data_IF_360481458857
#
_entry.id   IF_360481458857
#
_cell.length_a   1.000
_cell.length_b   1.000
_cell.length_c   1.000
_cell.angle_alpha   90.00
_cell.angle_beta   90.00
_cell.angle_gamma   90.00
#
_symmetry.space_group_name_H-M   'P 1'
#
loop_
_entity.id
_entity.type
_entity.pdbx_description
1 polymer ?
#
# COMPACT_ATOMS: atom_id res chain seq x y z
N UNK A 1 -43.49 19.01 -20.03
CA UNK A 1 -42.98 18.07 -18.92
C UNK A 1 -42.38 18.88 -17.73
N UNK A 2 -41.71 20.05 -18.11
CA UNK A 2 -41.15 20.79 -16.70
C UNK A 2 -42.47 21.76 -15.97
N UNK A 3 -43.28 21.79 -16.58
CA UNK A 3 -44.53 22.81 -15.80
C UNK A 3 -45.41 21.53 -15.19
N UNK A 4 -45.47 20.13 -15.71
CA UNK A 4 -45.81 19.51 -14.48
C UNK A 4 -44.92 18.90 -13.33
N UNK A 5 -43.87 19.25 -13.56
CA UNK A 5 -42.73 18.75 -12.16
C UNK A 5 -42.99 20.29 -11.75
N UNK A 6 -42.96 21.52 -12.30
CA UNK A 6 -43.06 22.67 -11.27
C UNK A 6 -44.33 22.85 -10.48
N UNK A 7 -45.63 22.21 -10.94
CA UNK A 7 -46.76 22.10 -10.47
C UNK A 7 -47.27 21.63 -9.51
N UNK A 8 -46.37 19.73 -9.32
CA UNK A 8 -46.49 19.07 -8.25
C UNK A 8 -45.43 19.31 -7.35
N UNK A 9 -44.31 20.41 -7.63
CA UNK A 9 -43.08 20.84 -6.69
C UNK A 9 -43.91 22.12 -5.85
N UNK A 10 -44.98 22.26 -6.24
CA UNK A 10 -45.84 23.89 -5.79
C UNK A 10 -46.51 22.67 -4.33
N UNK A 11 -46.36 21.88 -4.24
CA UNK A 11 -47.47 21.01 -3.08
C UNK A 11 -46.42 20.63 -1.62
N UNK A 12 -46.71 21.93 -0.91
CA UNK A 12 -45.47 22.00 0.38
C UNK A 12 -45.14 20.56 0.81
N UNK A 13 -45.97 19.43 0.64
CA UNK A 13 -45.36 18.10 1.53
C UNK A 13 -44.18 17.47 0.27
N UNK A 14 -44.26 17.75 -0.52
CA UNK A 14 -43.33 17.24 -1.87
C UNK A 14 -41.96 18.36 -2.07
N UNK A 15 -42.46 19.65 -1.97
CA UNK A 15 -41.54 20.74 -1.78
C UNK A 15 -40.64 20.17 -0.57
N UNK A 16 -40.98 19.94 0.81
CA UNK A 16 -40.11 19.93 1.81
C UNK A 16 -39.63 18.36 1.89
N UNK A 17 -40.45 17.60 1.17
CA UNK A 17 -40.08 16.05 1.21
C UNK A 17 -38.32 15.97 0.22
N UNK A 18 -38.59 17.05 -0.82
CA UNK A 18 -37.42 16.94 -1.91
C UNK A 18 -36.35 18.00 -1.25
N UNK A 19 -36.49 19.02 -0.67
CA UNK A 19 -35.56 19.83 0.49
C UNK A 19 -35.19 18.98 1.47
N UNK A 20 -35.85 18.26 2.47
CA UNK A 20 -35.00 16.79 2.86
C UNK A 20 -34.22 15.92 2.22
N UNK A 21 -34.77 15.42 1.33
CA UNK A 21 -34.10 15.01 0.56
C UNK A 21 -33.03 15.48 0.23
N UNK A 22 -32.88 16.38 -0.94
CA UNK A 22 -31.39 17.07 -1.29
C UNK A 22 -30.48 17.35 0.47
N UNK A 23 -30.79 17.53 1.65
CA UNK A 23 -30.59 17.87 2.62
C UNK A 23 -29.66 16.32 3.02
N UNK A 24 -30.07 15.48 3.02
CA UNK A 24 -29.98 14.28 3.74
C UNK A 24 -28.64 13.91 2.65
N UNK A 25 -28.87 13.82 1.21
CA UNK A 25 -28.13 13.99 0.11
C UNK A 25 -26.53 14.67 0.31
N UNK A 26 -27.10 16.07 0.46
CA UNK A 26 -25.50 16.60 0.26
C UNK A 26 -24.96 16.92 1.21
N UNK A 27 -25.64 17.56 2.42
CA UNK A 27 -25.25 18.13 3.69
C UNK A 27 -25.40 16.95 4.93
N UNK A 28 -25.95 15.81 5.08
CA UNK A 28 -25.85 14.97 6.16
C UNK A 28 -24.09 14.60 5.70
N UNK A 29 -23.90 13.77 7.17
CA UNK A 29 -22.45 13.07 6.93
C UNK A 29 -22.20 12.14 6.09
N UNK A 30 -23.18 11.43 6.13
CA UNK A 30 -22.95 10.91 5.11
C UNK A 30 -23.11 10.91 3.41
N UNK A 31 -22.47 12.06 3.41
CA UNK A 31 -22.77 12.46 1.59
C UNK A 31 -22.19 11.42 0.47
N UNK A 32 -22.39 11.39 -0.46
CA UNK A 32 -22.13 10.73 -1.75
C UNK A 32 -20.41 10.93 -1.70
N UNK A 33 -20.10 11.95 -1.32
CA UNK A 33 -18.51 12.43 -1.66
C UNK A 33 -17.74 11.50 -0.19
N UNK A 34 -18.29 11.51 0.37
CA UNK A 34 -17.22 11.32 1.80
C UNK A 34 -17.46 9.88 1.51
N UNK A 35 -18.29 9.10 1.24
CA UNK A 35 -18.62 7.86 0.80
C UNK A 35 -17.71 7.31 -0.18
N UNK A 36 -17.47 8.15 -1.10
CA UNK A 36 -16.61 7.64 -2.05
C UNK A 36 -15.19 7.87 -1.76
N UNK A 37 -14.74 9.33 -1.35
CA UNK A 37 -13.95 9.53 -0.46
C UNK A 37 -13.09 7.95 0.85
N UNK A 38 -13.54 8.18 1.22
CA UNK A 38 -13.53 6.71 2.48
C UNK A 38 -13.66 5.41 1.72
N UNK A 39 -14.14 5.11 0.29
CA UNK A 39 -13.93 4.01 -0.06
C UNK A 39 -12.54 3.66 -0.85
N UNK A 40 -12.05 4.85 -1.36
CA UNK A 40 -10.75 4.92 -2.26
C UNK A 40 -9.85 5.22 -1.32
N UNK A 41 -9.52 5.88 0.27
CA UNK A 41 -8.79 5.85 1.18
C UNK A 41 -8.64 4.27 1.57
N UNK A 42 -9.83 3.23 1.79
CA UNK A 42 -9.91 2.48 2.15
C UNK A 42 -9.04 1.24 1.48
N UNK A 43 -9.53 1.02 -0.13
CA UNK A 43 -8.28 0.51 -1.31
C UNK A 43 -7.19 1.08 -0.92
N UNK A 44 -6.64 2.33 -0.44
CA UNK A 44 -5.01 2.86 -0.61
C UNK A 44 -4.45 1.80 0.97
N UNK A 45 -5.62 1.96 2.13
CA UNK A 45 -4.97 1.26 3.24
C UNK A 45 -4.90 -0.20 3.11
N UNK A 46 -5.76 -0.74 2.49
CA UNK A 46 -5.47 -2.40 2.67
C UNK A 46 -4.23 -2.42 1.24
N UNK A 47 -3.84 -1.75 0.44
CA UNK A 47 -3.08 -1.85 -0.72
C UNK A 47 -1.29 -2.20 0.14
N UNK A 48 -1.22 -0.19 1.57
CA UNK A 48 -0.83 -0.40 2.12
C UNK A 48 -0.38 -1.71 3.41
N UNK A 49 -1.07 -2.27 3.45
CA UNK A 49 -1.62 -3.41 4.35
C UNK A 49 -0.65 -4.32 3.92
N UNK A 50 -0.80 -5.02 2.29
CA UNK A 50 -0.40 -6.17 1.53
C UNK A 50 1.24 -5.51 2.16
N UNK A 51 1.50 -4.24 1.72
CA UNK A 51 3.20 -3.60 1.30
C UNK A 51 3.57 -3.91 2.58
N UNK A 52 3.02 -4.14 3.46
CA UNK A 52 3.93 -3.73 4.55
C UNK A 52 3.52 -5.34 5.26
N UNK A 53 2.79 -6.00 4.76
CA UNK A 53 2.82 -7.60 5.51
C UNK A 53 4.01 -8.72 4.31
N UNK A 54 4.09 -7.94 3.30
CA UNK A 54 5.23 -8.56 2.33
C UNK A 54 6.37 -7.78 2.77
N UNK A 55 6.83 -6.68 3.47
CA UNK A 55 8.05 -5.99 4.10
C UNK A 55 8.61 -6.46 5.12
N UNK A 56 7.48 -7.08 5.89
CA UNK A 56 7.76 -7.13 7.33
C UNK A 56 8.09 -9.02 7.24
N UNK A 57 7.45 -9.75 5.76
CA UNK A 57 7.98 -11.38 5.90
C UNK A 57 9.69 -11.00 5.29
N UNK A 58 10.00 -10.11 4.35
CA UNK A 58 11.00 -9.98 3.97
C UNK A 58 12.29 -9.87 5.00
N UNK A 59 11.63 -8.80 5.79
CA UNK A 59 12.89 -8.19 6.91
C UNK A 59 12.78 -9.15 7.72
N UNK A 60 11.58 -10.23 7.93
CA UNK A 60 12.12 -11.43 9.44
C UNK A 60 12.79 -12.79 8.63
N UNK A 61 12.92 -12.72 7.70
CA UNK A 61 13.99 -13.73 6.64
C UNK A 61 15.48 -12.91 6.95
N UNK A 62 15.50 -11.83 6.58
CA UNK A 62 16.64 -10.91 6.65
C UNK A 62 17.42 -10.99 8.19
N UNK A 63 16.58 -10.96 8.77
CA UNK A 63 17.00 -11.07 10.66
C UNK A 63 17.08 -12.44 10.90
N UNK A 64 16.64 -12.91 9.97
CA UNK A 64 16.60 -14.71 10.37
C UNK A 64 18.04 -14.97 10.25
N UNK A 65 18.62 -15.04 8.95
CA UNK A 65 19.91 -14.87 7.97
C UNK A 65 20.95 -14.17 9.05
N UNK A 66 20.60 -12.83 9.50
CA UNK A 66 21.47 -12.39 10.12
C UNK A 66 21.50 -12.55 11.90
N UNK A 67 20.93 -13.13 12.49
CA UNK A 67 20.86 -13.22 13.70
C UNK A 67 20.53 -14.42 14.34
N UNK A 68 20.19 -15.45 13.17
CA UNK A 68 19.76 -16.97 13.70
C UNK A 68 21.26 -17.70 14.14
N UNK A 69 22.51 -17.49 13.35
CA UNK A 69 23.11 -17.92 13.56
C UNK A 69 25.05 -17.96 13.40
N UNK A 70 25.94 -17.75 13.83
CA UNK A 70 27.21 -17.35 13.14
C UNK A 70 27.76 -17.88 11.81
N UNK A 71 27.03 -19.14 11.55
CA UNK A 71 27.38 -19.42 10.24
C UNK A 71 26.57 -18.50 8.88
N UNK A 72 25.49 -18.19 9.25
CA UNK A 72 24.55 -17.76 8.58
C UNK A 72 25.11 -16.14 8.58
N UNK A 73 25.43 -15.87 9.23
CA UNK A 73 25.87 -14.16 9.45
C UNK A 73 27.61 -14.40 8.72
N UNK A 74 27.93 -15.39 8.87
CA UNK A 74 29.31 -15.50 8.05
C UNK A 74 28.84 -15.34 6.53
N UNK A 75 27.63 -16.32 6.33
CA UNK A 75 27.81 -16.50 4.64
C UNK A 75 27.10 -15.34 4.23
N UNK A 76 26.40 -14.42 5.07
CA UNK A 76 26.07 -13.02 4.71
C UNK A 76 26.74 -11.92 4.25
N UNK A 77 27.76 -11.87 5.24
CA UNK A 77 29.09 -10.97 5.18
C UNK A 77 29.40 -11.20 3.63
N UNK A 78 29.62 -12.72 3.81
CA UNK A 78 30.28 -12.83 2.55
C UNK A 78 29.78 -12.52 1.45
N UNK A 79 28.46 -12.91 1.21
CA UNK A 79 27.80 -12.93 -0.51
C UNK A 79 27.13 -11.60 -0.63
N UNK A 80 27.20 -10.60 0.65
CA UNK A 80 26.74 -9.13 0.32
C UNK A 80 27.81 -8.03 0.65
N UNK A 81 29.18 -8.21 1.35
CA UNK A 81 30.03 -7.21 1.32
C UNK A 81 31.01 -8.16 1.44
N UNK A 82 31.48 -9.33 1.01
CA UNK A 82 32.67 -9.96 0.34
C UNK A 82 33.90 -9.93 1.31
N UNK A 83 33.34 -10.00 3.08
CA UNK A 83 33.98 -10.17 3.75
C UNK A 83 35.21 -11.09 4.35
N UNK A 84 36.21 -11.02 4.11
CA UNK A 84 37.32 -12.47 4.31
C UNK A 84 38.09 -12.47 5.45
N UNK A 85 38.72 -13.55 6.02
CA UNK A 85 39.27 -13.96 7.53
C UNK A 85 40.47 -13.44 6.84
N UNK A 86 41.52 -13.16 8.02
CA UNK A 86 42.73 -12.54 8.06
C UNK A 86 43.86 -13.08 7.30
N UNK A 87 43.85 -14.80 6.84
CA UNK A 87 44.37 -15.97 6.60
C UNK A 87 43.64 -16.36 5.47
N UNK A 88 42.70 -15.97 4.84
CA UNK A 88 42.14 -16.25 3.37
C UNK A 88 41.91 -15.36 2.62
N UNK A 89 42.38 -15.55 1.25
CA UNK A 89 42.07 -14.92 0.01
C UNK A 89 40.87 -15.51 -0.73
N UNK A 90 39.96 -14.16 -1.34
CA UNK A 90 38.84 -14.84 -1.79
C UNK A 90 39.04 -13.96 -3.35
N UNK A 91 38.51 -14.70 -4.18
CA UNK A 91 38.29 -14.43 -5.77
C UNK A 91 36.39 -13.88 -5.64
N UNK A 92 36.41 -12.83 -6.74
CA UNK A 92 35.42 -12.67 -7.33
C UNK A 92 35.46 -12.87 -8.64
N UNK A 93 34.64 -13.54 -9.18
CA UNK A 93 34.77 -13.73 -10.82
C UNK A 93 33.84 -12.46 -11.60
N UNK A 94 34.80 -12.17 -12.41
CA UNK A 94 34.29 -10.71 -13.24
C UNK A 94 34.22 -11.13 -14.85
N UNK A 95 33.02 -10.61 -15.30
CA UNK A 95 33.42 -10.61 -17.03
C UNK A 95 34.28 -9.98 -17.67
N UNK A 96 34.23 -10.04 -18.82
CA UNK A 96 35.77 -8.90 -19.29
C UNK A 96 34.78 -7.26 -19.26
N UNK A 97 33.34 -7.18 -18.77
CA UNK A 97 32.81 -6.09 -18.67
C UNK A 97 32.77 -5.67 -16.92
N UNK A 98 33.50 -5.99 -16.01
CA UNK A 98 33.72 -5.89 -14.73
C UNK A 98 32.20 -6.37 -13.74
N UNK A 99 31.30 -6.43 -14.92
CA UNK A 99 30.08 -7.59 -13.82
C UNK A 99 30.19 -8.61 -13.30
N UNK A 100 29.52 -9.17 -12.75
CA UNK A 100 29.63 -9.87 -11.18
C UNK A 100 28.71 -11.51 -12.08
N UNK A 101 29.60 -12.29 -12.66
CA UNK A 101 29.15 -13.88 -12.82
C UNK A 101 28.30 -14.49 -12.20
N UNK A 102 27.74 -14.21 -11.35
CA UNK A 102 26.36 -14.51 -10.75
C UNK A 102 25.63 -13.68 -9.78
N UNK A 103 24.78 -13.62 -10.10
CA UNK A 103 23.17 -12.94 -9.49
C UNK A 103 22.41 -13.76 -9.51
#
# INVERSE_FOLDING_TARGET
MFNKILRTARNFYVATGLGLFIWMAFFDTNDIISQFRNSMKLRDLEADRVYYDEKIAEVETQRKSLLGNARLQEKYARENYFMKKPNEDVYVLVNEQNELLEK
#
